data_IF_377756423035
#
_entry.id   IF_377756423035
#
_cell.length_a   1.000
_cell.length_b   1.000
_cell.length_c   1.000
_cell.angle_alpha   90.00
_cell.angle_beta   90.00
_cell.angle_gamma   90.00
#
_symmetry.space_group_name_H-M   'P 1'
#
loop_
_entity.id
_entity.type
_entity.pdbx_description
1 polymer ?
#
# COMPACT_ATOMS: atom_id res chain seq x y z
N UNK A 1 -5.20 -1.54 15.45
CA UNK A 1 -5.08 -1.30 13.79
C UNK A 1 -7.02 -1.20 14.26
N UNK A 2 -7.46 0.12 14.01
CA UNK A 2 -8.79 0.26 13.99
C UNK A 2 -9.53 0.09 12.60
N UNK A 3 -9.38 0.81 11.46
CA UNK A 3 -9.66 0.98 10.24
C UNK A 3 -8.66 1.09 9.11
N UNK A 4 -9.33 0.75 8.09
CA UNK A 4 -8.60 0.91 6.66
C UNK A 4 -9.90 1.18 5.86
N UNK A 5 -9.29 2.45 5.10
CA UNK A 5 -10.30 3.02 3.98
C UNK A 5 -9.18 3.12 2.76
N UNK A 6 -10.03 2.98 1.89
CA UNK A 6 -9.88 2.48 0.17
C UNK A 6 -10.43 3.69 -0.11
N UNK A 7 -9.48 4.34 -1.28
CA UNK A 7 -10.18 5.03 -2.52
C UNK A 7 -9.14 4.56 -3.78
N UNK A 8 -9.63 4.60 -5.17
CA UNK A 8 -9.32 4.53 -6.28
C UNK A 8 -9.46 5.89 -7.06
N UNK A 9 -7.83 6.30 -7.71
CA UNK A 9 -8.00 7.40 -8.55
C UNK A 9 -7.44 7.01 -10.13
N UNK A 10 -8.33 7.51 -10.72
CA UNK A 10 -7.94 7.58 -12.20
C UNK A 10 -7.09 8.75 -12.74
N UNK A 11 -6.09 8.53 -13.28
CA UNK A 11 -5.44 10.12 -13.27
C UNK A 11 -5.23 9.93 -15.23
N UNK A 12 -5.67 10.62 -16.08
CA UNK A 12 -4.87 10.38 -17.05
C UNK A 12 -3.76 10.74 -17.33
N UNK A 13 -3.21 10.76 -18.68
CA UNK A 13 -1.70 11.60 -18.74
C UNK A 13 -1.95 12.13 -19.74
N UNK A 14 -1.05 12.93 -19.63
CA UNK A 14 -0.88 14.10 -20.23
C UNK A 14 -1.24 14.11 -21.73
N UNK A 15 -0.55 12.82 -22.55
CA UNK A 15 -0.85 12.54 -23.89
C UNK A 15 -0.64 10.63 -23.89
N UNK A 16 -1.46 10.45 -25.04
CA UNK A 16 -1.55 8.52 -25.36
C UNK A 16 -0.33 8.63 -25.19
N UNK A 17 0.48 7.39 -24.07
CA UNK A 17 1.40 6.52 -23.83
C UNK A 17 1.63 5.01 -24.40
N UNK A 18 3.02 4.61 -24.84
CA UNK A 18 2.85 3.29 -25.50
C UNK A 18 4.42 2.64 -25.36
N UNK A 19 4.43 1.91 -24.75
CA UNK A 19 5.75 0.86 -25.10
C UNK A 19 5.94 0.21 -26.17
N UNK A 20 6.60 -1.14 -26.55
CA UNK A 20 6.83 -1.95 -27.67
C UNK A 20 5.60 -2.84 -27.38
N UNK A 21 5.05 -2.50 -26.80
CA UNK A 21 3.67 -3.93 -26.32
C UNK A 21 2.41 -3.61 -25.33
N UNK A 22 2.46 -2.71 -25.31
CA UNK A 22 1.41 -1.80 -24.70
C UNK A 22 1.09 -0.18 -25.14
N UNK A 23 -0.40 0.20 -25.16
CA UNK A 23 -0.78 1.72 -25.16
C UNK A 23 -1.34 1.65 -24.02
N UNK A 24 -1.38 3.44 -23.41
CA UNK A 24 -2.36 3.71 -22.26
C UNK A 24 -2.62 4.65 -21.84
N UNK A 25 -3.89 5.04 -21.66
CA UNK A 25 -3.75 7.29 -21.76
C UNK A 25 -4.40 7.06 -19.85
N UNK A 26 -4.04 6.74 -19.18
CA UNK A 26 -4.49 6.96 -17.75
C UNK A 26 -3.26 5.80 -16.52
N UNK A 27 -3.02 6.48 -15.47
CA UNK A 27 -2.92 5.56 -14.15
C UNK A 27 -4.09 5.44 -13.07
N UNK A 28 -4.33 3.93 -12.81
CA UNK A 28 -5.03 3.68 -11.54
C UNK A 28 -3.98 3.87 -10.49
N UNK A 29 -4.45 4.54 -9.34
CA UNK A 29 -3.72 4.25 -8.09
C UNK A 29 -4.86 4.21 -6.82
N UNK A 30 -4.53 2.55 -6.47
CA UNK A 30 -5.32 2.39 -5.23
C UNK A 30 -4.54 2.96 -3.82
N UNK A 31 -5.68 3.91 -3.44
CA UNK A 31 -4.93 4.54 -2.59
C UNK A 31 -5.67 3.91 -0.72
N UNK A 32 -4.83 3.47 0.19
CA UNK A 32 -5.14 2.92 1.60
C UNK A 32 -4.55 3.97 2.55
N UNK A 33 -5.51 4.14 3.57
CA UNK A 33 -5.55 5.52 4.72
C UNK A 33 -5.35 4.04 6.17
N UNK A 34 -4.63 3.63 7.24
CA UNK A 34 -4.74 3.32 8.09
C UNK A 34 -5.02 3.62 9.07
N UNK A 35 -5.76 3.28 9.87
CA UNK A 35 -5.76 4.31 11.49
C UNK A 35 -5.60 3.74 12.47
N UNK A 36 -5.00 4.21 13.29
CA UNK A 36 -5.09 3.25 14.63
C UNK A 36 -4.56 4.51 15.97
N UNK A 37 -4.84 4.59 16.92
CA UNK A 37 -4.18 5.25 18.08
C UNK A 37 -4.21 6.65 18.19
N UNK A 38 -5.07 7.58 17.12
CA UNK A 38 -5.22 8.77 16.88
C UNK A 38 -4.37 9.74 15.74
N UNK A 39 -3.55 8.20 15.30
CA UNK A 39 -3.05 8.79 13.98
C UNK A 39 -3.94 7.75 12.86
N UNK A 40 -2.84 8.27 11.11
CA UNK A 40 -3.13 7.31 10.27
C UNK A 40 -1.57 7.65 9.22
N UNK A 41 -2.14 6.77 8.09
CA UNK A 41 -0.55 6.32 7.76
C UNK A 41 -1.40 6.01 6.10
N UNK A 42 -0.61 6.07 5.31
CA UNK A 42 -0.99 5.72 3.84
C UNK A 42 0.18 5.14 3.16
N UNK A 43 -0.49 4.56 2.34
CA UNK A 43 0.05 3.58 1.37
C UNK A 43 -0.86 3.42 -0.29
N UNK A 44 0.26 3.33 -1.26
CA UNK A 44 -0.62 3.15 -2.44
C UNK A 44 -0.37 1.92 -3.14
N UNK A 45 -0.68 1.34 -4.53
CA UNK A 45 -0.01 0.88 -5.88
C UNK A 45 -0.79 1.29 -6.82
N UNK A 46 0.08 0.88 -8.14
CA UNK A 46 -0.32 1.64 -9.06
C UNK A 46 -1.59 -0.23 -9.48
N UNK A 47 -2.31 -0.23 -9.59
CA UNK A 47 -3.29 -1.55 -9.45
C UNK A 47 -4.84 -0.94 -10.26
N UNK A 48 -5.39 -2.23 -11.05
CA UNK A 48 -6.67 -2.26 -11.09
C UNK A 48 -7.36 -1.75 -9.80
N UNK A 49 -8.74 -1.22 -10.39
CA UNK A 49 -9.61 -1.28 -8.92
C UNK A 49 -10.20 -2.43 -8.33
N UNK A 50 -10.13 -3.53 -9.14
CA UNK A 50 -10.62 -4.83 -8.64
C UNK A 50 -9.67 -4.73 -7.09
N UNK A 51 -8.34 -4.39 -6.96
CA UNK A 51 -8.21 -4.02 -5.69
C UNK A 51 -8.53 -3.51 -4.58
N UNK A 52 -8.80 -2.39 -4.76
CA UNK A 52 -10.00 -2.12 -3.70
C UNK A 52 -11.05 -2.90 -3.40
N UNK A 53 -11.66 -3.33 -4.01
CA UNK A 53 -12.62 -4.80 -3.44
C UNK A 53 -11.94 -5.49 -2.48
N UNK A 54 -11.07 -5.86 -2.75
CA UNK A 54 -9.95 -6.88 -2.21
C UNK A 54 -9.17 -6.26 -1.09
N UNK A 55 -8.95 -5.38 -0.69
CA UNK A 55 -9.08 -4.73 0.16
C UNK A 55 -9.87 -4.25 1.47
N UNK A 56 -11.35 -3.98 0.95
CA UNK A 56 -12.37 -3.40 1.75
C UNK A 56 -12.65 -5.02 2.19
N UNK A 57 -12.80 -5.81 1.63
CA UNK A 57 -14.09 -7.05 1.60
C UNK A 57 -13.03 -8.00 2.09
N UNK A 58 -11.35 -8.41 2.06
CA UNK A 58 -10.97 -9.29 2.51
C UNK A 58 -10.11 -8.34 3.52
N UNK A 59 -9.06 -7.64 2.94
CA UNK A 59 -7.93 -7.49 4.02
C UNK A 59 -8.03 -6.45 4.74
N UNK A 60 -9.50 -5.41 5.09
CA UNK A 60 -9.84 -5.25 6.23
C UNK A 60 -10.24 -5.70 7.82
N UNK A 61 -10.69 -6.76 7.04
CA UNK A 61 -11.36 -7.76 8.51
C UNK A 61 -10.29 -8.36 9.06
N UNK A 62 -8.82 -8.88 7.74
CA UNK A 62 -8.25 -9.57 8.74
C UNK A 62 -7.31 -8.72 9.32
N UNK A 63 -6.87 -7.36 8.95
CA UNK A 63 -5.93 -6.94 10.17
C UNK A 63 -6.64 -5.54 11.10
N UNK A 64 -8.10 -5.50 11.03
CA UNK A 64 -8.70 -5.02 11.89
C UNK A 64 -8.55 -5.89 13.79
N UNK A 65 -8.43 -4.82 14.62
CA UNK A 65 -7.84 -5.36 15.91
C UNK A 65 -6.62 -5.89 16.11
N UNK A 66 -5.66 -6.03 15.19
CA UNK A 66 -4.05 -6.43 15.21
C UNK A 66 -3.34 -5.15 15.78
N UNK A 67 -2.28 -5.35 16.46
CA UNK A 67 -1.24 -4.55 16.87
C UNK A 67 -0.91 -3.82 15.55
N UNK A 68 -0.94 -2.23 15.61
CA UNK A 68 -0.12 -1.80 14.96
C UNK A 68 1.46 -1.58 14.53
N UNK A 69 2.00 -2.23 15.53
CA UNK A 69 3.27 -2.29 16.06
C UNK A 69 3.53 -3.28 14.63
N UNK A 70 2.97 -4.38 14.77
CA UNK A 70 3.17 -5.72 14.20
C UNK A 70 2.92 -6.03 12.88
N UNK A 71 3.53 -4.91 12.01
CA UNK A 71 3.25 -5.24 10.70
C UNK A 71 3.66 -6.46 9.90
N UNK A 72 4.65 -7.14 10.44
CA UNK A 72 5.27 -8.36 9.46
C UNK A 72 3.71 -9.41 9.98
N UNK A 73 3.28 -9.44 11.00
CA UNK A 73 2.20 -10.07 11.46
C UNK A 73 1.07 -10.12 10.97
N UNK A 74 0.47 -8.68 10.43
CA UNK A 74 -0.46 -8.41 9.77
C UNK A 74 -0.38 -8.95 8.23
N UNK A 75 1.11 -8.62 7.63
CA UNK A 75 1.77 -8.86 6.43
C UNK A 75 0.98 -10.47 6.24
N UNK A 76 1.86 -11.55 7.20
CA UNK A 76 1.79 -12.76 7.02
C UNK A 76 0.36 -13.35 7.07
N UNK A 77 -0.41 -12.80 7.86
CA UNK A 77 -2.06 -12.81 7.94
C UNK A 77 -2.97 -12.49 6.95
N UNK A 78 -2.47 -11.76 5.74
CA UNK A 78 -3.40 -10.72 4.76
C UNK A 78 -2.64 -11.85 3.76
N UNK A 79 -1.26 -12.49 3.31
CA UNK A 79 -0.86 -13.64 2.95
C UNK A 79 -1.50 -14.94 2.90
N UNK A 80 -1.85 -15.14 4.28
CA UNK A 80 -2.60 -16.58 4.88
C UNK A 80 -4.14 -16.71 4.43
N UNK A 81 -4.86 -15.39 4.22
CA UNK A 81 -6.35 -15.07 3.74
C UNK A 81 -6.29 -14.97 2.52
N UNK A 82 -4.96 -14.50 1.07
CA UNK A 82 -5.29 -14.69 -0.07
C UNK A 82 -5.06 -15.81 -0.67
N UNK A 83 -4.50 -16.78 0.35
CA UNK A 83 -3.87 -18.05 -0.02
C UNK A 83 -4.82 -18.90 -1.55
N UNK A 84 -5.87 -18.52 -1.70
CA UNK A 84 -7.08 -19.28 -2.61
C UNK A 84 -7.45 -18.05 -3.54
N UNK A 85 -7.40 -17.21 -3.43
CA UNK A 85 -7.45 -15.80 -4.60
C UNK A 85 -6.49 -15.97 -5.80
N UNK A 86 -5.35 -16.57 -5.19
CA UNK A 86 -4.00 -16.34 -6.02
C UNK A 86 -3.29 -15.12 -5.55
N UNK A 87 -1.83 -15.27 -5.04
CA UNK A 87 -0.95 -14.54 -4.50
C UNK A 87 -0.50 -13.52 -5.36
N UNK A 88 -0.12 -13.69 -6.28
CA UNK A 88 0.57 -12.99 -7.60
C UNK A 88 -0.13 -11.62 -7.82
N UNK A 89 -0.01 -10.63 -8.43
CA UNK A 89 -1.18 -9.60 -9.35
C UNK A 89 -2.08 -8.97 -8.50
N UNK A 90 -3.31 -8.32 -8.99
CA UNK A 90 -4.33 -7.35 -7.98
C UNK A 90 -3.96 -7.79 -6.78
N UNK A 91 -3.97 -9.20 -6.13
CA UNK A 91 -3.95 -9.69 -5.12
C UNK A 91 -2.91 -8.75 -4.09
N UNK A 92 -1.64 -9.35 -4.74
CA UNK A 92 0.06 -8.80 -4.28
C UNK A 92 0.19 -7.43 -4.05
N UNK A 93 -0.41 -6.08 -5.64
CA UNK A 93 -0.73 -5.32 -5.09
C UNK A 93 -1.68 -4.84 -4.11
N UNK A 94 -2.95 -5.01 -4.04
CA UNK A 94 -3.55 -4.80 -2.74
C UNK A 94 -2.75 -4.88 -1.26
N UNK A 95 -2.45 -5.75 -0.93
CA UNK A 95 -1.39 -6.38 0.17
C UNK A 95 -0.69 -5.62 0.19
N UNK A 96 0.35 -4.97 -0.89
CA UNK A 96 1.44 -3.71 -1.04
C UNK A 96 0.84 -2.76 -0.13
N UNK A 97 -0.31 -2.09 -1.22
CA UNK A 97 -0.87 -0.80 -0.34
C UNK A 97 -1.01 -0.92 0.81
N UNK A 98 -1.47 -2.13 1.72
CA UNK A 98 -2.13 -1.87 3.13
C UNK A 98 -0.72 -1.78 3.64
N UNK A 99 0.23 -3.23 3.36
CA UNK A 99 1.47 -3.04 4.14
C UNK A 99 2.60 -1.90 4.15
N UNK A 100 2.26 -0.95 3.11
CA UNK A 100 2.77 0.28 3.01
C UNK A 100 2.30 1.77 3.90
N UNK A 101 0.49 1.57 4.41
CA UNK A 101 -0.02 2.22 5.18
C UNK A 101 0.02 1.70 6.15
N UNK A 102 0.55 0.40 6.94
CA UNK A 102 0.61 -0.15 7.99
C UNK A 102 2.40 0.65 8.95
N UNK A 103 3.23 0.50 7.58
CA UNK A 103 4.46 1.07 7.95
C UNK A 103 4.41 2.32 8.27
N UNK A 104 4.08 2.94 7.36
CA UNK A 104 3.34 5.00 7.13
C UNK A 104 2.96 5.34 8.99
N UNK A 105 1.98 4.45 9.07
CA UNK A 105 1.53 4.54 10.44
C UNK A 105 1.97 4.38 11.46
N UNK A 106 2.81 3.04 11.28
CA UNK A 106 3.84 2.45 12.76
C UNK A 106 4.87 3.59 12.82
N UNK A 107 5.52 4.66 11.87
CA UNK A 107 6.10 5.66 12.04
C UNK A 107 5.42 6.63 12.48
N UNK A 108 4.53 7.04 12.25
CA UNK A 108 3.76 8.08 12.58
C UNK A 108 3.15 7.78 14.19
N UNK A 109 2.92 6.87 15.10
CA UNK A 109 2.68 6.57 16.37
C UNK A 109 3.78 6.39 17.11
N UNK A 110 5.13 6.25 16.40
CA UNK A 110 6.04 6.67 16.83
C UNK A 110 7.25 7.76 16.82
N UNK A 111 6.06 8.02 15.88
CA UNK A 111 6.71 9.84 15.92
C UNK A 111 8.39 10.29 15.25
N UNK A 112 8.26 9.15 14.34
CA UNK A 112 9.88 8.75 13.43
C UNK A 112 9.61 9.12 12.07
N UNK A 113 10.17 9.64 11.57
CA UNK A 113 10.89 9.28 9.75
C UNK A 113 10.91 7.99 9.40
N UNK A 114 10.14 7.13 8.44
CA UNK A 114 9.78 5.63 8.00
C UNK A 114 11.21 5.48 7.80
N UNK A 115 12.01 6.07 7.26
CA UNK A 115 13.11 5.94 6.54
C UNK A 115 14.19 5.51 7.80
N UNK A 116 14.19 6.34 9.12
CA UNK A 116 15.03 6.40 10.34
C UNK A 116 14.51 4.83 10.65
N UNK A 117 13.23 4.55 11.48
CA UNK A 117 12.23 3.19 11.63
C UNK A 117 13.27 1.92 10.76
N UNK A 118 13.03 2.54 9.66
CA UNK A 118 14.06 1.41 8.54
C UNK A 118 15.15 1.35 8.72
N UNK A 119 15.97 1.77 9.35
CA UNK A 119 17.54 1.79 9.60
C UNK A 119 18.23 2.62 8.36
N UNK A 120 17.97 4.05 8.30
CA UNK A 120 18.56 4.53 7.19
C UNK A 120 20.02 4.29 7.56
N UNK A 121 20.64 4.45 6.09
CA UNK A 121 22.13 3.95 5.93
C UNK A 121 22.28 5.16 5.38
N UNK A 122 21.75 6.34 4.20
CA UNK A 122 22.16 7.41 3.40
C UNK A 122 21.27 8.56 3.38
N UNK A 123 21.23 9.74 3.63
CA UNK A 123 20.78 10.93 4.04
C UNK A 123 20.16 11.76 2.80
N UNK A 124 20.72 11.08 1.52
CA UNK A 124 20.29 11.36 0.10
C UNK A 124 20.31 10.61 -0.58
N UNK A 125 19.15 10.65 -2.17
CA UNK A 125 20.40 9.87 -3.63
C UNK A 125 20.61 11.24 -4.23
N UNK A 126 21.72 10.87 -4.64
CA UNK A 126 22.57 11.35 -6.05
C UNK A 126 21.39 11.01 -6.99
N UNK A 127 21.03 12.21 -7.50
CA UNK A 127 20.40 11.61 -9.18
C UNK A 127 22.03 11.83 -10.22
N UNK A 128 22.09 10.52 -10.60
CA UNK A 128 22.79 10.39 -11.26
C UNK A 128 22.14 11.02 -12.74
N UNK A 129 23.25 12.12 -13.19
CA UNK A 129 22.70 13.10 -14.34
C UNK A 129 23.14 12.38 -15.39
N UNK A 130 22.12 12.21 -16.10
CA UNK A 130 21.89 11.39 -17.73
C UNK A 130 21.83 12.55 -18.77
#
# INVERSE_FOLDING_TARGET
MERLTVSVCEIPTDYPEQDGTLSWEKTTVVLVEARAGGQWGIGYSYADRSAAALVRDTLSGVVAGRDAMAVPGAWEAMLAAIRNHGRPGVAAMAVAAVVTALWDLKARLLELPLVRLLGQVRRAFEEGGG
#
